data_IF_666782152345
#
_entry.id   IF_666782152345
#
_cell.length_a   1.000
_cell.length_b   1.000
_cell.length_c   1.000
_cell.angle_alpha   90.00
_cell.angle_beta   90.00
_cell.angle_gamma   90.00
#
_symmetry.space_group_name_H-M   'P 1'
#
loop_
_entity.id
_entity.type
_entity.pdbx_description
1 polymer ?
#
# COMPACT_ATOMS: atom_id res chain seq x y z
N UNK A 1 -35.35 -17.83 -10.36
CA UNK A 1 -34.50 -18.56 -10.31
C UNK A 1 -33.30 -18.30 -11.00
N UNK A 2 -32.73 -17.50 -11.26
CA UNK A 2 -31.11 -17.22 -11.83
C UNK A 2 -29.98 -17.91 -11.14
N UNK A 3 -29.26 -19.32 -11.35
CA UNK A 3 -28.31 -19.76 -11.19
C UNK A 3 -27.38 -19.57 -11.94
N UNK A 4 -26.12 -18.29 -11.13
CA UNK A 4 -24.81 -18.84 -11.69
C UNK A 4 -24.14 -17.89 -11.22
N UNK A 5 -23.44 -18.21 -10.18
CA UNK A 5 -22.32 -17.66 -9.34
C UNK A 5 -20.94 -17.48 -10.49
N UNK A 6 -20.83 -15.78 -10.68
CA UNK A 6 -19.39 -15.41 -11.69
C UNK A 6 -18.57 -15.18 -11.23
N UNK A 7 -17.60 -16.38 -10.90
CA UNK A 7 -16.26 -16.65 -10.16
C UNK A 7 -15.49 -15.18 -10.88
N UNK A 8 -14.49 -14.53 -9.97
CA UNK A 8 -13.77 -13.98 -10.13
C UNK A 8 -12.49 -14.50 -11.70
N UNK A 9 -12.51 -13.56 -11.73
CA UNK A 9 -11.23 -13.57 -12.61
C UNK A 9 -11.55 -12.44 -13.72
N UNK A 10 -11.57 -11.25 -14.42
CA UNK A 10 -11.31 -9.94 -15.15
C UNK A 10 -9.48 -9.84 -14.39
N UNK A 11 -8.89 -10.11 -15.35
CA UNK A 11 -7.99 -10.54 -15.72
C UNK A 11 -6.98 -8.57 -15.57
N UNK A 12 -6.78 -8.43 -14.25
CA UNK A 12 -6.07 -7.32 -14.48
C UNK A 12 -4.45 -7.23 -15.15
N UNK A 13 -4.17 -7.25 -15.74
CA UNK A 13 -2.55 -7.57 -16.29
C UNK A 13 -1.68 -7.15 -15.08
N UNK A 14 -0.24 -7.10 -15.06
CA UNK A 14 0.70 -6.92 -14.14
C UNK A 14 0.34 -5.66 -13.40
N UNK A 15 -0.05 -5.38 -12.45
CA UNK A 15 -0.31 -4.33 -12.00
C UNK A 15 1.36 -3.59 -11.16
N UNK A 16 1.27 -2.40 -12.21
CA UNK A 16 2.74 -1.79 -12.52
C UNK A 16 2.76 -1.37 -10.78
N UNK A 17 3.94 -0.84 -9.92
CA UNK A 17 4.38 -0.48 -8.82
C UNK A 17 3.92 0.99 -9.12
N UNK A 18 3.15 1.40 -7.96
CA UNK A 18 2.63 3.14 -8.06
C UNK A 18 2.65 3.32 -6.47
N UNK A 19 3.16 5.25 -6.91
CA UNK A 19 3.30 5.58 -5.49
C UNK A 19 2.30 6.41 -5.22
N UNK A 20 1.53 7.16 -3.90
CA UNK A 20 -0.02 8.09 -4.15
C UNK A 20 0.30 8.68 -2.92
N UNK A 21 0.41 9.96 -3.28
CA UNK A 21 0.68 10.90 -2.14
C UNK A 21 -0.75 10.98 -1.41
N UNK A 22 -1.16 10.64 -0.18
CA UNK A 22 -2.28 10.45 0.68
C UNK A 22 -2.26 11.73 1.36
N UNK A 23 -3.44 12.47 1.93
CA UNK A 23 -3.80 13.47 2.64
C UNK A 23 -3.95 12.68 3.97
N UNK A 24 -2.48 12.77 5.15
CA UNK A 24 -2.55 12.16 5.97
C UNK A 24 -1.34 12.97 6.97
N UNK A 25 -1.70 13.21 8.17
CA UNK A 25 -0.25 13.45 9.49
C UNK A 25 0.78 12.65 8.91
N UNK A 26 1.59 13.57 8.82
CA UNK A 26 2.75 13.34 8.54
C UNK A 26 3.99 12.88 9.44
N UNK A 27 3.53 12.60 10.48
CA UNK A 27 3.83 11.22 11.72
C UNK A 27 3.83 9.86 11.56
N UNK A 28 2.45 9.78 10.66
CA UNK A 28 2.20 8.59 10.23
C UNK A 28 3.08 7.71 9.47
N UNK A 29 3.23 6.31 9.35
CA UNK A 29 4.06 5.78 8.29
C UNK A 29 3.51 5.53 6.92
N UNK A 30 4.49 5.36 5.97
CA UNK A 30 3.47 4.56 5.00
C UNK A 30 3.18 3.12 4.76
N UNK A 31 2.18 3.28 3.94
CA UNK A 31 1.53 2.33 4.07
C UNK A 31 1.35 1.26 2.51
N UNK A 32 1.63 -0.01 2.73
CA UNK A 32 1.99 -0.83 1.69
C UNK A 32 0.87 -1.36 1.46
N UNK A 33 0.06 -1.44 -0.30
CA UNK A 33 -0.63 -2.68 -0.38
C UNK A 33 -0.33 -3.42 -1.70
N UNK A 34 -0.04 -4.55 -0.83
CA UNK A 34 0.73 -5.76 -1.81
C UNK A 34 -0.03 -6.26 -2.92
N UNK A 35 -1.18 -6.43 -2.81
CA UNK A 35 -2.52 -7.01 -3.85
C UNK A 35 -2.58 -5.75 -4.99
N UNK A 36 -1.97 -4.62 -4.42
CA UNK A 36 -2.27 -3.39 -5.24
C UNK A 36 -0.98 -2.95 -6.01
N UNK A 37 0.37 -3.55 -5.67
CA UNK A 37 1.31 -3.10 -5.77
C UNK A 37 1.50 -1.60 -5.70
N UNK A 38 0.87 -0.71 -4.63
CA UNK A 38 0.92 0.38 -4.26
C UNK A 38 1.64 0.91 -2.93
N UNK A 39 2.19 1.96 -2.90
CA UNK A 39 2.62 2.55 -1.40
C UNK A 39 2.02 3.96 -1.40
N UNK A 40 1.42 4.26 -0.17
CA UNK A 40 0.84 5.43 -0.08
C UNK A 40 1.39 5.89 1.07
N UNK A 41 1.80 7.07 0.74
CA UNK A 41 2.97 8.29 1.20
C UNK A 41 2.38 9.44 1.64
N UNK A 42 2.53 9.73 3.58
CA UNK A 42 2.21 11.23 3.91
C UNK A 42 2.97 12.08 3.12
N UNK A 43 2.61 13.32 2.89
CA UNK A 43 3.34 14.75 2.82
C UNK A 43 4.13 14.77 3.72
N UNK A 44 5.33 14.28 3.53
CA UNK A 44 6.86 14.60 4.41
C UNK A 44 7.25 15.82 4.12
N UNK A 45 7.52 16.54 5.19
CA UNK A 45 8.31 18.12 4.85
C UNK A 45 9.69 17.66 4.39
N UNK A 46 10.58 16.53 4.61
CA UNK A 46 11.97 16.41 4.03
C UNK A 46 12.05 15.16 4.20
N UNK A 47 13.12 14.87 2.71
CA UNK A 47 13.71 13.84 2.83
C UNK A 47 14.15 12.84 3.46
N UNK A 48 14.70 13.49 4.57
CA UNK A 48 15.22 12.81 5.82
C UNK A 48 13.93 12.12 6.57
N UNK A 49 12.84 12.74 7.13
CA UNK A 49 11.72 12.23 8.09
C UNK A 49 11.32 11.25 6.33
N UNK A 50 10.62 11.34 5.33
CA UNK A 50 10.30 9.88 4.24
C UNK A 50 11.44 8.97 4.50
N UNK A 51 12.94 9.37 4.24
CA UNK A 51 13.65 8.33 4.17
C UNK A 51 13.70 7.21 5.83
N UNK A 52 13.43 8.51 7.46
CA UNK A 52 13.01 7.29 8.14
C UNK A 52 12.47 6.27 8.24
N UNK A 53 11.40 7.57 8.04
CA UNK A 53 9.51 6.48 8.20
C UNK A 53 9.54 5.31 7.40
N UNK A 54 10.04 5.42 6.35
CA UNK A 54 9.65 4.71 5.09
C UNK A 54 10.62 3.08 5.56
N UNK A 55 12.31 3.40 6.55
CA UNK A 55 13.14 2.43 6.71
C UNK A 55 12.38 1.46 7.78
N UNK A 56 11.85 2.80 9.44
CA UNK A 56 11.03 2.43 9.95
C UNK A 56 9.60 1.75 9.39
N UNK A 57 8.79 1.47 8.51
CA UNK A 57 7.96 0.59 8.35
C UNK A 57 8.30 -0.88 7.53
N UNK A 58 9.51 -0.47 6.96
CA UNK A 58 10.12 -1.66 6.21
C UNK A 58 10.47 -2.45 7.71
N UNK A 59 11.23 -2.29 8.24
CA UNK A 59 11.92 -2.91 9.73
C UNK A 59 10.24 -3.33 10.79
N UNK A 60 9.59 -2.76 10.60
CA UNK A 60 8.28 -3.07 11.65
C UNK A 60 7.34 -3.80 10.72
N UNK A 61 7.59 -3.78 9.68
CA UNK A 61 6.45 -4.79 8.73
C UNK A 61 7.05 -6.03 8.65
N UNK A 62 7.44 -7.07 9.52
CA UNK A 62 8.30 -8.11 9.11
C UNK A 62 6.60 -9.16 9.84
N UNK A 63 5.59 -9.11 9.05
CA UNK A 63 4.60 -10.09 8.76
C UNK A 63 3.56 -9.61 7.52
N UNK A 64 3.11 -10.85 7.29
CA UNK A 64 1.79 -10.45 6.33
C UNK A 64 0.45 -10.63 7.60
N UNK A 65 -0.02 -9.55 8.29
CA UNK A 65 -1.31 -9.00 8.77
C UNK A 65 -2.26 -9.90 8.18
N UNK A 66 -2.01 -11.00 8.33
CA UNK A 66 -3.63 -11.80 8.55
C UNK A 66 -4.64 -11.91 9.64
N UNK A 67 -4.83 -10.71 9.03
CA UNK A 67 -6.98 -10.76 9.25
C UNK A 67 -8.07 -11.76 9.23
#
# INVERSE_FOLDING_TARGET
MNPSIGGSTGAAGPRLFTIHLIDANTDNLPKAHTCFNRIDIPPYESYEKLYEKLTQAIEETCGFAVE
#
